data_IF_471899897045
#
_entry.id   IF_471899897045
#
_cell.length_a   1.000
_cell.length_b   1.000
_cell.length_c   1.000
_cell.angle_alpha   90.00
_cell.angle_beta   90.00
_cell.angle_gamma   90.00
#
_symmetry.space_group_name_H-M   'P 1'
#
loop_
_entity.id
_entity.type
_entity.pdbx_description
1 polymer ?
#
# COMPACT_ATOMS: atom_id res chain seq x y z
N UNK A 1 16.49 13.13 -8.59
CA UNK A 1 14.96 12.71 -8.82
C UNK A 1 14.65 12.63 -7.53
N UNK A 2 13.78 12.36 -6.94
CA UNK A 2 13.17 11.85 -6.11
C UNK A 2 11.64 11.72 -6.19
N UNK A 3 11.90 10.37 -6.70
CA UNK A 3 10.62 9.44 -7.45
C UNK A 3 9.72 9.23 -6.28
N UNK A 4 8.38 9.77 -6.00
CA UNK A 4 7.34 9.02 -5.77
C UNK A 4 7.26 6.92 -6.03
N UNK A 5 7.26 6.47 -4.97
CA UNK A 5 7.57 4.81 -5.00
C UNK A 5 6.64 4.36 -6.57
N UNK A 6 5.37 5.23 -6.37
CA UNK A 6 4.73 4.51 -7.40
C UNK A 6 4.45 5.47 -8.54
N UNK A 7 5.13 6.42 -9.02
CA UNK A 7 5.20 7.32 -10.27
C UNK A 7 6.43 7.27 -10.89
N UNK A 8 6.31 5.35 -11.56
CA UNK A 8 7.45 4.97 -12.46
C UNK A 8 6.94 6.07 -13.31
N UNK A 9 8.50 6.48 -14.31
CA UNK A 9 8.09 6.78 -15.53
C UNK A 9 7.25 6.01 -16.14
N UNK A 10 6.42 6.49 -17.58
CA UNK A 10 5.14 5.54 -18.29
C UNK A 10 6.19 4.66 -18.37
N UNK A 11 5.42 3.52 -18.19
CA UNK A 11 5.78 2.51 -19.03
C UNK A 11 5.49 2.34 -20.58
N UNK A 12 6.79 2.25 -21.39
CA UNK A 12 6.18 2.43 -22.69
C UNK A 12 6.30 0.81 -23.21
N UNK A 13 5.48 0.56 -22.96
CA UNK A 13 4.80 -1.26 -23.43
C UNK A 13 3.30 -1.25 -23.41
N UNK A 14 2.54 -0.97 -24.42
CA UNK A 14 0.98 -0.90 -24.46
C UNK A 14 0.21 -2.48 -23.65
N UNK A 15 1.46 -3.08 -23.19
CA UNK A 15 0.65 -4.43 -22.11
C UNK A 15 0.45 -4.48 -20.80
N UNK A 16 -0.38 -3.79 -20.28
CA UNK A 16 -1.04 -4.39 -19.03
C UNK A 16 -2.42 -3.12 -18.95
N UNK A 17 -3.20 -3.66 -19.94
CA UNK A 17 -4.39 -2.93 -19.91
C UNK A 17 -5.29 -2.96 -18.71
N UNK A 18 -6.29 -2.73 -17.77
CA UNK A 18 -6.85 -3.58 -16.80
C UNK A 18 -7.97 -3.74 -17.73
N UNK A 19 -8.61 -4.96 -17.69
CA UNK A 19 -9.23 -5.64 -18.49
C UNK A 19 -10.52 -5.05 -18.87
N UNK A 20 -11.62 -4.43 -19.38
CA UNK A 20 -12.90 -3.57 -20.09
C UNK A 20 -12.51 -1.99 -19.68
N UNK A 21 -11.27 -1.45 -18.91
CA UNK A 21 -11.10 -0.11 -18.97
C UNK A 21 -11.61 0.70 -20.39
N UNK A 22 -12.55 1.36 -20.41
CA UNK A 22 -13.33 2.36 -21.42
C UNK A 22 -12.43 3.09 -21.89
N UNK A 23 -12.60 3.31 -23.28
CA UNK A 23 -11.34 3.86 -24.43
C UNK A 23 -12.13 4.90 -25.37
N UNK A 24 -11.31 5.87 -26.12
CA UNK A 24 -11.72 6.58 -27.00
C UNK A 24 -12.87 5.93 -27.83
N UNK A 25 -12.23 4.76 -28.65
CA UNK A 25 -12.72 3.99 -29.56
C UNK A 25 -13.84 3.53 -29.33
N UNK A 26 -13.86 2.86 -28.11
CA UNK A 26 -15.57 2.31 -27.82
C UNK A 26 -16.42 3.18 -27.02
N UNK A 27 -15.71 4.69 -27.26
CA UNK A 27 -16.79 5.80 -27.22
C UNK A 27 -17.08 5.70 -25.24
N UNK A 28 -16.23 5.32 -24.94
CA UNK A 28 -16.18 5.19 -23.51
C UNK A 28 -17.13 4.07 -22.77
N UNK A 29 -17.31 3.43 -23.36
CA UNK A 29 -18.42 2.28 -22.94
C UNK A 29 -18.02 1.30 -21.93
N UNK A 30 -18.90 1.73 -20.83
CA UNK A 30 -18.52 0.50 -19.61
C UNK A 30 -19.57 -0.95 -19.62
N UNK A 31 -18.90 -1.94 -19.56
CA UNK A 31 -19.76 -3.31 -20.15
C UNK A 31 -19.62 -3.78 -18.58
N UNK A 32 -20.26 -3.37 -17.83
CA UNK A 32 -20.67 -4.02 -16.66
C UNK A 32 -20.69 -5.47 -16.34
N UNK A 33 -21.83 -5.66 -17.81
CA UNK A 33 -21.94 -7.17 -17.57
C UNK A 33 -20.69 -8.12 -17.72
N UNK A 34 -20.15 -7.76 -18.13
CA UNK A 34 -18.45 -8.50 -18.82
C UNK A 34 -17.74 -8.61 -17.43
N UNK A 35 -18.03 -7.23 -16.36
CA UNK A 35 -16.90 -7.18 -15.40
C UNK A 35 -17.27 -8.27 -14.19
N UNK A 36 -18.61 -7.98 -14.48
CA UNK A 36 -19.72 -8.94 -13.04
C UNK A 36 -19.10 -10.18 -13.41
N UNK A 37 -19.42 -10.64 -14.68
CA UNK A 37 -19.18 -12.16 -15.35
C UNK A 37 -17.56 -12.56 -14.97
N UNK A 38 -16.74 -11.88 -14.93
CA UNK A 38 -15.34 -12.39 -15.33
C UNK A 38 -15.04 -12.63 -13.66
N UNK A 39 -15.15 -11.26 -13.00
CA UNK A 39 -14.91 -11.25 -11.41
C UNK A 39 -15.60 -11.57 -10.56
N UNK A 40 -14.93 -12.42 -9.66
CA UNK A 40 -15.40 -12.97 -8.05
C UNK A 40 -15.55 -11.92 -6.84
N UNK A 41 -14.64 -11.26 -7.13
CA UNK A 41 -14.66 -9.79 -6.21
C UNK A 41 -15.42 -8.94 -6.43
N UNK A 42 -16.31 -8.91 -7.67
CA UNK A 42 -17.29 -8.28 -7.96
C UNK A 42 -18.60 -8.68 -7.12
N UNK A 43 -18.38 -10.06 -7.86
CA UNK A 43 -20.07 -10.55 -7.36
C UNK A 43 -19.95 -10.93 -5.61
N UNK A 44 -18.79 -10.84 -5.02
CA UNK A 44 -18.69 -10.93 -3.71
C UNK A 44 -19.51 -9.32 -3.15
N UNK A 45 -19.59 -8.76 -3.64
CA UNK A 45 -20.33 -7.47 -3.03
C UNK A 45 -21.76 -6.88 -2.99
N UNK A 46 -22.52 -7.97 -4.08
CA UNK A 46 -24.05 -8.27 -4.67
C UNK A 46 -24.62 -8.03 -3.01
N UNK A 47 -25.39 -7.71 -3.07
CA UNK A 47 -26.71 -7.85 -1.79
C UNK A 47 -25.86 -7.77 -0.53
N UNK A 48 -24.44 -6.86 -0.32
CA UNK A 48 -23.92 -6.89 0.86
C UNK A 48 -24.04 -5.15 1.20
N UNK A 49 -25.34 -4.92 2.21
CA UNK A 49 -26.17 -3.92 2.48
C UNK A 49 -25.26 -2.61 3.08
N UNK A 50 -25.64 -1.45 2.92
CA UNK A 50 -25.10 0.24 3.14
C UNK A 50 -26.18 0.57 3.96
N UNK A 51 -25.67 1.37 4.60
CA UNK A 51 -27.12 2.49 5.30
C UNK A 51 -27.96 3.41 4.39
N UNK A 52 -28.89 2.74 4.36
CA UNK A 52 -29.77 3.49 2.84
C UNK A 52 -29.89 5.67 3.40
N UNK A 53 -29.30 6.01 4.79
CA UNK A 53 -29.47 7.51 4.69
C UNK A 53 -27.80 8.00 4.20
N UNK A 54 -27.15 7.28 3.90
CA UNK A 54 -25.90 7.38 3.03
C UNK A 54 -25.87 6.93 1.79
N UNK A 55 -26.58 5.94 1.24
CA UNK A 55 -26.94 5.04 0.06
C UNK A 55 -27.61 4.45 0.07
N UNK A 56 -28.62 5.76 -0.59
CA UNK A 56 -30.39 4.96 -1.11
C UNK A 56 -30.22 3.97 -2.79
N UNK A 57 -29.11 4.23 -3.62
CA UNK A 57 -28.89 3.41 -4.31
C UNK A 57 -28.49 2.05 -4.28
N UNK A 58 -28.48 1.63 -2.40
CA UNK A 58 -28.72 0.26 -2.04
C UNK A 58 -27.47 -0.87 -2.11
N UNK A 59 -27.08 -2.06 -2.72
CA UNK A 59 -25.86 -2.20 -1.65
C UNK A 59 -24.37 -1.64 -2.52
N UNK A 60 -23.43 -2.50 -1.85
CA UNK A 60 -22.24 -1.74 -2.37
C UNK A 60 -22.06 -2.34 -3.76
N UNK A 61 -22.31 -3.19 -4.79
CA UNK A 61 -22.11 -3.70 -6.05
C UNK A 61 -22.52 -2.47 -6.69
N UNK A 62 -23.88 -1.94 -6.42
CA UNK A 62 -24.72 -0.74 -7.24
C UNK A 62 -24.18 0.39 -7.20
N UNK A 63 -23.96 0.73 -5.78
CA UNK A 63 -22.80 1.81 -5.64
C UNK A 63 -21.47 1.75 -6.63
N UNK A 64 -20.46 0.53 -6.60
CA UNK A 64 -19.58 0.25 -6.95
C UNK A 64 -19.77 0.56 -8.67
N UNK A 65 -20.82 0.07 -9.36
CA UNK A 65 -20.94 0.16 -10.52
C UNK A 65 -21.52 1.83 -10.74
N UNK A 66 -22.24 2.42 -9.89
CA UNK A 66 -22.48 3.98 -10.58
C UNK A 66 -21.06 5.24 -10.22
N UNK A 67 -20.07 4.37 -9.36
CA UNK A 67 -18.76 5.30 -9.22
C UNK A 67 -18.16 5.06 -10.36
N UNK A 68 -17.88 3.94 -11.04
CA UNK A 68 -17.09 3.40 -12.16
C UNK A 68 -17.87 4.13 -13.16
N UNK A 69 -19.20 4.40 -13.44
CA UNK A 69 -19.82 4.89 -14.42
C UNK A 69 -19.50 6.88 -14.06
N UNK A 70 -19.61 7.15 -13.18
CA UNK A 70 -19.34 8.23 -12.80
C UNK A 70 -17.95 9.03 -13.38
N UNK A 71 -16.86 8.30 -12.66
CA UNK A 71 -15.50 8.28 -13.35
C UNK A 71 -15.43 8.24 -14.75
N UNK A 72 -15.72 7.42 -15.59
CA UNK A 72 -16.36 7.16 -17.01
C UNK A 72 -16.81 8.67 -17.75
N UNK A 73 -17.64 8.93 -17.35
CA UNK A 73 -18.43 10.19 -17.77
C UNK A 73 -17.23 11.45 -17.45
N UNK A 74 -16.44 11.50 -16.33
CA UNK A 74 -15.43 12.54 -16.25
C UNK A 74 -14.38 12.92 -17.08
N UNK A 75 -14.49 14.02 -17.49
CA UNK A 75 -13.56 14.67 -18.50
C UNK A 75 -12.18 14.79 -18.05
N UNK A 76 -11.82 15.10 -16.27
CA UNK A 76 -10.59 15.19 -16.09
C UNK A 76 -9.97 13.81 -16.48
N UNK A 77 -10.60 12.31 -16.55
CA UNK A 77 -10.32 10.79 -16.12
C UNK A 77 -10.37 10.76 -17.65
N UNK A 78 -11.05 11.53 -18.44
CA UNK A 78 -11.12 10.57 -20.00
C UNK A 78 -9.46 11.72 -20.38
N UNK A 79 -9.26 12.89 -19.84
CA UNK A 79 -7.95 13.61 -20.76
C UNK A 79 -6.46 12.91 -19.93
N UNK A 80 -6.67 12.23 -18.88
CA UNK A 80 -5.44 11.25 -18.43
C UNK A 80 -4.72 10.56 -19.24
N UNK A 81 -3.53 10.17 -19.13
CA UNK A 81 -2.71 9.55 -20.17
C UNK A 81 -3.13 7.87 -19.61
N UNK A 82 -3.07 6.73 -20.67
CA UNK A 82 -3.98 5.67 -20.72
C UNK A 82 -3.43 5.00 -19.41
N UNK A 83 -2.14 5.09 -18.69
CA UNK A 83 -2.10 3.83 -17.71
C UNK A 83 -2.79 4.63 -16.45
N UNK A 84 -2.81 6.08 -16.07
CA UNK A 84 -3.52 6.17 -14.80
C UNK A 84 -4.60 6.34 -15.07
N UNK A 85 -5.09 6.07 -16.50
CA UNK A 85 -7.19 6.66 -16.16
C UNK A 85 -7.00 4.81 -15.47
N UNK A 86 -6.76 3.72 -15.96
CA UNK A 86 -6.68 2.45 -15.72
C UNK A 86 -6.57 2.05 -14.44
N UNK A 87 -5.65 2.39 -14.05
CA UNK A 87 -4.85 2.74 -12.10
C UNK A 87 -6.33 3.33 -11.62
N UNK A 88 -7.14 4.26 -11.77
CA UNK A 88 -8.35 4.69 -11.38
C UNK A 88 -9.46 3.94 -11.72
N UNK A 89 -9.73 3.62 -13.15
CA UNK A 89 -10.74 2.81 -13.12
C UNK A 89 -10.79 1.29 -12.10
N UNK A 90 -9.56 0.83 -11.80
CA UNK A 90 -9.13 -0.26 -11.39
C UNK A 90 -9.36 0.11 -9.72
N UNK A 91 -8.71 1.23 -9.38
CA UNK A 91 -8.96 1.86 -7.80
C UNK A 91 -10.92 2.02 -7.46
N UNK A 92 -11.51 2.55 -8.49
CA UNK A 92 -12.78 2.82 -8.46
C UNK A 92 -13.95 1.25 -8.07
N UNK A 93 -13.22 0.21 -9.24
CA UNK A 93 -14.10 -1.08 -8.62
C UNK A 93 -13.88 -1.67 -7.74
N UNK A 94 -12.80 -1.46 -7.10
CA UNK A 94 -12.09 -2.29 -5.94
C UNK A 94 -12.08 -1.13 -4.59
N UNK A 95 -12.39 0.02 -4.77
CA UNK A 95 -12.58 0.91 -3.65
C UNK A 95 -13.05 0.16 -2.07
N UNK A 96 -14.21 -0.32 -2.33
CA UNK A 96 -15.43 -0.87 -1.49
C UNK A 96 -15.01 -2.58 -1.27
N UNK A 97 -13.74 -3.05 -1.91
CA UNK A 97 -13.95 -4.34 -2.53
C UNK A 97 -13.63 -5.33 -0.88
N UNK A 98 -13.86 -4.21 0.30
CA UNK A 98 -13.47 -4.74 1.58
C UNK A 98 -14.35 -5.13 2.11
N UNK A 99 -15.86 -4.18 1.87
CA UNK A 99 -16.73 -4.20 2.35
C UNK A 99 -17.83 -5.59 2.95
N UNK A 100 -17.65 -6.32 1.98
CA UNK A 100 -18.08 -7.89 1.99
C UNK A 100 -17.55 -8.60 3.67
N UNK A 101 -16.05 -8.00 3.81
CA UNK A 101 -15.51 -8.92 5.01
C UNK A 101 -16.11 -7.73 6.01
N UNK A 102 -16.29 -6.62 6.23
CA UNK A 102 -16.15 -6.09 7.13
C UNK A 102 -17.60 -5.45 7.68
N UNK A 103 -18.36 -5.76 6.73
CA UNK A 103 -20.20 -5.00 7.38
C UNK A 103 -20.58 -5.53 8.43
N UNK A 104 -21.01 -4.66 9.19
CA UNK A 104 -21.94 -5.49 10.18
C UNK A 104 -23.44 -4.80 10.42
N UNK A 105 -24.41 -5.15 10.51
CA UNK A 105 -25.41 -4.19 11.45
C UNK A 105 -25.39 -4.83 12.80
N UNK A 106 -25.26 -3.43 13.22
CA UNK A 106 -24.95 -2.73 14.71
C UNK A 106 -26.25 -3.05 15.13
N UNK A 107 -26.75 -2.68 16.80
CA UNK A 107 -27.90 -3.08 17.51
C UNK A 107 -28.68 -2.05 17.49
N UNK A 108 -28.31 -1.22 17.10
CA UNK A 108 -29.21 0.10 16.39
C UNK A 108 -29.71 0.17 15.28
N UNK A 109 -29.30 -0.95 14.51
CA UNK A 109 -29.99 -1.19 12.94
C UNK A 109 -28.72 0.01 12.14
N UNK A 110 -27.93 0.65 12.45
CA UNK A 110 -26.81 1.02 11.81
C UNK A 110 -25.99 -0.02 10.74
N UNK A 111 -25.53 0.48 9.53
CA UNK A 111 -24.70 -0.36 8.63
C UNK A 111 -23.50 0.28 8.94
N UNK A 112 -22.33 -1.03 9.54
CA UNK A 112 -21.40 -0.28 9.20
C UNK A 112 -20.34 -1.20 8.90
N UNK A 113 -19.37 -0.68 7.90
CA UNK A 113 -18.17 -1.21 7.50
C UNK A 113 -17.05 -0.97 8.08
N UNK A 114 -16.47 -0.83 8.86
CA UNK A 114 -15.66 -0.08 9.88
C UNK A 114 -14.04 -1.00 9.17
N UNK A 115 -13.45 -0.66 9.05
CA UNK A 115 -12.21 -1.03 8.63
C UNK A 115 -11.94 -1.86 7.20
N UNK A 116 -13.00 -1.51 6.32
CA UNK A 116 -13.01 -1.82 4.83
C UNK A 116 -11.90 -1.16 3.95
N UNK A 117 -10.97 0.01 4.52
CA UNK A 117 -10.68 0.62 3.22
C UNK A 117 -9.06 -0.35 3.50
N UNK A 118 -8.55 -0.52 4.53
CA UNK A 118 -7.78 -1.63 5.26
C UNK A 118 -7.56 -2.69 4.38
N UNK A 119 -8.90 -3.39 5.02
CA UNK A 119 -9.03 -4.96 3.90
C UNK A 119 -9.02 -5.04 2.71
N UNK A 120 -9.51 -3.58 1.94
CA UNK A 120 -9.94 -3.23 0.63
C UNK A 120 -8.15 -3.56 0.23
N UNK A 121 -7.14 -2.63 0.46
CA UNK A 121 -5.83 -2.62 0.32
C UNK A 121 -5.22 -3.92 0.20
N UNK A 122 -5.44 -4.51 1.08
CA UNK A 122 -5.19 -6.63 1.37
C UNK A 122 -5.45 -7.19 0.12
N UNK A 123 -6.80 -6.91 -0.03
CA UNK A 123 -7.72 -7.93 -1.15
C UNK A 123 -7.27 -7.45 -2.38
N UNK A 124 -7.49 -6.08 -2.81
CA UNK A 124 -6.39 -5.60 -4.20
C UNK A 124 -5.15 -6.04 -4.75
N UNK A 125 -4.14 -6.05 -3.20
CA UNK A 125 -2.86 -6.06 -3.74
C UNK A 125 -3.00 -7.81 -4.21
N UNK A 126 -3.96 -8.98 -3.13
CA UNK A 126 -3.66 -10.08 -3.80
C UNK A 126 -4.38 -10.49 -5.23
N UNK A 127 -5.62 -9.50 -5.51
CA UNK A 127 -5.58 -9.97 -6.54
C UNK A 127 -4.87 -9.26 -7.97
N UNK A 128 -4.29 -8.10 -7.62
CA UNK A 128 -3.89 -7.77 -8.73
C UNK A 128 -2.56 -8.34 -8.86
N UNK A 129 -1.71 -9.05 -7.44
CA UNK A 129 -0.86 -10.15 -7.58
C UNK A 129 -0.41 -11.42 -8.78
N UNK A 130 -1.67 -12.10 -7.62
CA UNK A 130 -1.52 -13.13 -7.97
C UNK A 130 -2.64 -13.27 -9.93
N UNK A 131 -3.11 -11.94 -9.91
CA UNK A 131 -3.42 -12.32 -11.52
C UNK A 131 -4.80 -13.60 -11.94
N UNK A 132 -5.29 -14.16 -10.58
CA UNK A 132 -6.13 -15.43 -10.78
C UNK A 132 -7.56 -14.94 -11.70
N UNK A 133 -7.88 -13.98 -11.87
CA UNK A 133 -8.82 -13.57 -12.71
C UNK A 133 -8.49 -12.32 -14.05
N UNK A 134 -7.11 -12.13 -13.65
CA UNK A 134 -6.94 -10.96 -14.78
C UNK A 134 -6.15 -11.89 -15.67
N UNK A 135 -5.61 -11.10 -16.79
CA UNK A 135 -5.07 -11.63 -18.31
C UNK A 135 -3.67 -12.43 -17.95
N UNK A 136 -2.94 -11.03 -16.85
CA UNK A 136 -1.60 -11.32 -16.16
C UNK A 136 -1.90 -10.75 -15.17
N UNK A 137 -0.97 -10.88 -14.14
CA UNK A 137 -0.79 -10.05 -13.13
C UNK A 137 -0.43 -8.79 -13.28
N UNK A 138 -0.68 -7.98 -12.79
CA UNK A 138 0.07 -6.08 -12.48
C UNK A 138 1.11 -5.95 -11.62
N UNK A 139 2.19 -5.35 -12.63
CA UNK A 139 3.30 -5.24 -12.44
C UNK A 139 3.59 -4.51 -10.69
N UNK A 140 4.56 -4.31 -10.20
CA UNK A 140 4.58 -4.04 -8.77
C UNK A 140 3.95 -2.28 -8.31
N UNK A 141 4.85 -1.46 -9.20
CA UNK A 141 4.71 -0.47 -9.09
C UNK A 141 3.03 0.19 -9.21
N UNK A 142 1.65 0.01 -10.35
CA UNK A 142 0.56 -0.35 -10.85
C UNK A 142 0.26 -1.00 -9.59
N UNK A 143 0.68 -2.01 -9.09
CA UNK A 143 -0.27 -3.10 -8.41
C UNK A 143 -0.50 -2.11 -6.67
N UNK A 144 0.64 -1.81 -6.50
CA UNK A 144 0.55 -1.02 -5.25
C UNK A 144 -0.16 0.50 -5.35
N UNK A 145 0.17 1.28 -6.45
CA UNK A 145 -0.44 2.37 -6.87
C UNK A 145 -2.20 2.54 -6.43
N UNK A 146 -2.53 1.40 -7.09
CA UNK A 146 -3.75 1.27 -6.69
C UNK A 146 -4.37 0.69 -5.52
N UNK A 147 -3.72 -0.10 -5.00
CA UNK A 147 -3.96 -0.94 -3.59
C UNK A 147 -4.19 0.40 -2.49
N UNK A 148 -3.03 1.50 -2.87
CA UNK A 148 -3.05 2.45 -1.92
C UNK A 148 -3.89 3.55 -2.34
N UNK A 149 -4.39 3.85 -3.79
CA UNK A 149 -5.71 4.43 -3.60
C UNK A 149 -6.69 3.75 -3.18
N UNK A 150 -6.82 2.51 -3.21
CA UNK A 150 -8.05 1.89 -2.04
C UNK A 150 -7.85 2.33 -0.63
N UNK A 151 -6.70 2.09 -0.31
CA UNK A 151 -6.10 2.20 1.10
C UNK A 151 -7.08 3.92 1.33
N UNK A 152 -6.68 4.71 0.87
CA UNK A 152 -6.93 6.26 1.53
C UNK A 152 -8.07 6.51 0.57
N UNK A 153 -9.28 6.14 -0.01
CA UNK A 153 -10.16 6.52 -0.92
C UNK A 153 -11.04 7.08 0.13
N UNK A 154 -11.23 7.33 1.34
CA UNK A 154 -12.07 7.55 2.17
C UNK A 154 -11.30 8.82 2.49
N UNK A 155 -10.31 9.41 2.19
CA UNK A 155 -9.14 10.51 3.23
C UNK A 155 -9.45 12.00 2.73
N UNK A 156 -10.55 11.83 1.20
CA UNK A 156 -10.87 13.42 0.43
C UNK A 156 -12.10 13.71 1.54
N UNK A 157 -12.62 12.84 2.06
CA UNK A 157 -14.22 12.89 2.62
C UNK A 157 -13.87 13.10 3.85
N UNK A 158 -13.31 13.05 4.97
CA UNK A 158 -12.76 12.40 6.16
C UNK A 158 -11.62 13.77 6.97
N UNK A 159 -11.08 14.44 5.69
CA UNK A 159 -9.65 14.67 6.02
C UNK A 159 -9.37 16.15 7.72
N UNK A 160 -11.04 16.64 7.44
CA UNK A 160 -11.17 17.32 8.29
C UNK A 160 -11.49 16.84 10.09
N UNK A 161 -12.00 15.63 10.09
CA UNK A 161 -11.61 14.81 11.01
C UNK A 161 -10.62 14.05 11.80
N UNK A 162 -9.50 14.56 10.73
CA UNK A 162 -7.89 14.43 11.42
C UNK A 162 -7.56 15.36 12.35
N UNK A 163 -6.60 14.91 13.75
CA UNK A 163 -6.10 15.60 14.29
C UNK A 163 -5.06 17.05 13.48
N UNK A 164 -4.65 16.22 12.60
CA UNK A 164 -3.73 17.24 11.80
C UNK A 164 -3.79 16.91 10.50
N UNK A 165 -4.79 17.69 9.83
CA UNK A 165 -5.65 17.58 8.35
C UNK A 165 -4.13 17.78 7.34
N UNK A 166 -3.02 18.98 7.49
CA UNK A 166 -2.05 18.99 6.93
C UNK A 166 -1.35 17.96 7.08
N UNK A 167 -0.82 17.65 7.74
CA UNK A 167 0.08 15.98 7.95
C UNK A 167 -0.35 14.57 7.20
N UNK A 168 -1.67 14.71 7.22
CA UNK A 168 -2.69 13.77 6.49
C UNK A 168 -2.19 13.63 5.13
N UNK A 169 -2.62 14.90 4.52
CA UNK A 169 -2.58 15.24 2.99
C UNK A 169 -1.10 14.66 2.64
N UNK A 170 -0.24 15.65 3.63
CA UNK A 170 1.22 15.32 3.27
C UNK A 170 1.78 13.93 3.30
N UNK A 171 1.50 12.96 4.04
CA UNK A 171 1.53 11.61 4.37
C UNK A 171 1.14 11.11 3.27
N UNK A 172 0.18 11.42 3.18
CA UNK A 172 -0.28 10.41 1.95
C UNK A 172 -0.56 10.74 0.31
N UNK A 173 0.35 12.06 0.12
CA UNK A 173 1.38 12.76 -1.17
C UNK A 173 1.92 11.94 -0.98
N UNK A 174 3.21 10.78 -0.53
CA UNK A 174 4.22 10.33 -0.15
C UNK A 174 4.76 8.68 -0.96
N UNK A 175 2.39 8.67 -1.05
CA UNK A 175 2.28 7.21 -1.28
C UNK A 175 1.30 7.02 -2.45
N UNK A 176 0.43 8.38 -2.86
CA UNK A 176 -0.23 8.40 -3.98
C UNK A 176 -0.32 9.90 -4.27
N UNK A 177 -0.74 10.51 -5.69
CA UNK A 177 -0.66 11.55 -5.78
C UNK A 177 -2.20 11.98 -5.61
N UNK A 178 -2.54 13.30 -4.85
CA UNK A 178 -3.70 13.85 -4.29
C UNK A 178 -5.14 14.01 -5.40
N UNK A 179 -4.16 14.23 -6.59
CA UNK A 179 -5.43 14.64 -7.84
C UNK A 179 -6.37 13.78 -8.00
N UNK A 180 -5.48 12.14 -8.56
CA UNK A 180 -6.26 11.42 -8.42
C UNK A 180 -7.03 10.66 -7.55
N UNK A 181 -6.15 10.85 -6.72
CA UNK A 181 -7.28 10.53 -5.02
C UNK A 181 -8.84 11.45 -4.87
N UNK A 182 -8.60 12.69 -4.89
CA UNK A 182 -9.45 13.34 -4.89
C UNK A 182 -10.43 13.08 -6.45
N UNK A 183 -9.95 12.84 -7.88
CA UNK A 183 -10.95 12.56 -8.78
C UNK A 183 -11.95 11.01 -8.31
N UNK A 184 -10.90 10.25 -7.60
CA UNK A 184 -11.46 9.06 -7.11
C UNK A 184 -12.48 9.36 -6.09
N UNK A 185 -12.75 10.35 -5.31
CA UNK A 185 -13.26 10.48 -4.05
C UNK A 185 -14.75 11.49 -4.67
N UNK A 186 -14.29 12.13 -5.70
CA UNK A 186 -15.27 12.47 -6.14
C UNK A 186 -16.27 11.50 -7.10
N UNK A 187 -16.06 11.06 -8.04
CA UNK A 187 -16.72 9.94 -8.54
C UNK A 187 -17.51 9.10 -7.75
N UNK A 188 -17.01 8.67 -6.42
CA UNK A 188 -17.70 7.93 -4.97
C UNK A 188 -18.43 8.80 -4.79
N UNK A 189 -18.51 10.30 -4.29
CA UNK A 189 -19.44 10.90 -3.83
C UNK A 189 -20.69 11.00 -5.43
N UNK A 190 -20.25 11.31 -6.59
CA UNK A 190 -20.99 11.47 -7.95
C UNK A 190 -22.22 9.86 -8.12
N UNK A 191 -21.33 8.72 -7.60
CA UNK A 191 -22.11 7.35 -7.77
C UNK A 191 -22.83 6.95 -6.31
N UNK A 192 -23.43 8.19 -5.49
CA UNK A 192 -24.06 8.07 -4.36
C UNK A 192 -25.51 8.76 -4.53
N UNK A 193 -26.18 8.25 -4.07
CA UNK A 193 -27.34 8.88 -3.77
C UNK A 193 -27.32 8.84 -2.18
N UNK A 194 -27.64 10.25 -1.76
CA UNK A 194 -27.87 10.68 -0.83
C UNK A 194 -28.01 12.01 -0.53
N UNK A 195 -28.63 12.45 0.42
CA UNK A 195 -29.04 13.94 0.78
C UNK A 195 -28.10 15.17 1.08
N UNK A 196 -26.70 14.29 1.57
CA UNK A 196 -25.54 15.51 1.95
C UNK A 196 -24.46 15.76 0.53
N UNK A 197 -25.45 15.14 -0.52
CA UNK A 197 -24.07 14.86 -1.74
C UNK A 197 -23.19 16.18 -2.18
N UNK A 198 -23.96 17.12 -2.31
CA UNK A 198 -23.32 18.82 -2.28
C UNK A 198 -22.31 19.10 -1.28
N UNK A 199 -22.75 19.16 -0.16
CA UNK A 199 -21.89 19.07 1.00
C UNK A 199 -20.57 18.40 0.76
N UNK A 200 -20.77 16.63 0.61
CA UNK A 200 -19.54 15.83 0.19
C UNK A 200 -18.79 16.41 -1.07
N UNK A 201 -19.27 16.85 -2.09
CA UNK A 201 -18.78 17.35 -3.04
C UNK A 201 -17.64 18.43 -2.62
N UNK A 202 -18.45 19.47 -1.80
CA UNK A 202 -17.45 20.63 -1.30
C UNK A 202 -16.03 20.48 -0.55
N UNK A 203 -16.57 19.01 0.52
CA UNK A 203 -15.42 18.41 1.18
C UNK A 203 -14.26 18.37 0.33
N UNK A 204 -14.98 17.35 -1.04
CA UNK A 204 -13.77 17.07 -1.83
C UNK A 204 -12.86 18.25 -2.60
N UNK A 205 -13.50 19.58 -2.92
CA UNK A 205 -13.08 20.82 -3.39
C UNK A 205 -11.89 20.92 -2.39
N UNK A 206 -12.50 21.69 -0.86
CA UNK A 206 -11.85 21.66 0.71
C UNK A 206 -10.73 20.79 0.28
N UNK A 207 -10.71 19.41 0.06
CA UNK A 207 -9.55 18.41 0.06
C UNK A 207 -8.08 18.92 -0.71
N UNK A 208 -8.89 19.38 -2.15
CA UNK A 208 -7.70 20.02 -3.04
C UNK A 208 -7.11 21.09 -3.08
N UNK A 209 -7.82 22.11 -2.49
CA UNK A 209 -7.52 23.87 -2.08
C UNK A 209 -6.15 23.20 -0.76
N UNK A 210 -6.54 22.40 0.52
CA UNK A 210 -5.85 22.53 1.28
C UNK A 210 -4.23 21.20 0.77
N UNK A 211 -4.97 20.66 -0.11
CA UNK A 211 -3.61 19.56 -0.88
C UNK A 211 -2.70 20.50 -1.68
N UNK A 212 -3.48 21.66 -2.17
CA UNK A 212 -2.75 22.85 -3.09
C UNK A 212 -1.62 23.86 -2.53
N UNK A 213 -2.39 24.14 -1.19
CA UNK A 213 -1.70 25.11 -0.08
C UNK A 213 -0.43 24.46 0.43
N UNK A 214 -0.24 23.20 0.71
CA UNK A 214 0.47 22.15 1.19
C UNK A 214 1.28 21.25 0.26
N UNK A 215 1.38 21.97 -1.18
CA UNK A 215 2.17 21.95 -2.41
C UNK A 215 2.18 20.28 -2.63
N UNK A 216 1.43 19.81 -2.39
CA UNK A 216 1.34 18.16 -2.31
C UNK A 216 0.33 17.54 -3.23
N UNK A 217 -0.46 18.30 -4.01
CA UNK A 217 -1.51 17.70 -4.98
C UNK A 217 -1.31 17.06 -5.97
N UNK A 218 -0.54 17.49 -7.10
CA UNK A 218 -0.06 16.59 -7.87
C UNK A 218 1.22 15.53 -8.55
N UNK A 219 2.07 15.79 -6.96
CA UNK A 219 3.59 15.84 -6.77
C UNK A 219 3.27 15.37 -5.38
N UNK A 220 4.26 14.70 -4.46
CA UNK A 220 4.24 14.25 -3.10
C UNK A 220 4.90 15.78 -2.83
N UNK A 221 4.86 15.80 -0.97
CA UNK A 221 5.33 17.03 -0.66
C UNK A 221 6.50 16.66 -0.77
N UNK A 222 7.38 17.70 -1.00
CA UNK A 222 8.86 17.91 -1.10
C UNK A 222 9.79 18.23 0.51
N UNK A 223 10.57 17.48 0.69
CA UNK A 223 11.19 17.71 2.00
C UNK A 223 12.94 18.37 1.77
N UNK A 224 13.60 18.45 2.82
CA UNK A 224 14.84 19.66 2.76
C UNK A 224 16.00 18.16 2.14
N UNK A 225 15.18 17.15 2.90
CA UNK A 225 16.19 15.50 2.88
C UNK A 225 15.49 14.35 2.96
N UNK A 226 15.36 13.16 2.88
CA UNK A 226 14.88 12.11 3.34
C UNK A 226 15.02 11.62 4.64
N UNK A 227 16.32 12.31 5.55
CA UNK A 227 15.84 12.58 6.59
C UNK A 227 15.40 14.02 7.68
N UNK A 228 14.85 14.80 6.72
CA UNK A 228 13.61 15.70 7.29
C UNK A 228 12.35 15.15 7.23
N UNK A 229 12.35 14.50 6.08
CA UNK A 229 10.81 14.01 5.84
C UNK A 229 10.77 12.93 6.88
N UNK A 230 11.61 11.57 7.14
CA UNK A 230 11.80 11.03 8.65
C UNK A 230 10.98 11.74 9.70
N UNK A 231 11.50 12.57 10.28
CA UNK A 231 11.84 13.11 11.31
C UNK A 231 10.15 14.04 11.50
N UNK A 232 9.97 14.78 10.35
CA UNK A 232 8.66 15.36 9.87
C UNK A 232 7.50 14.35 10.22
N UNK A 233 7.81 13.12 9.63
CA UNK A 233 6.81 12.11 9.71
C UNK A 233 6.56 11.16 10.86
N UNK A 234 7.22 11.30 11.69
CA UNK A 234 7.63 10.56 13.12
C UNK A 234 7.28 11.67 14.32
N UNK A 235 7.03 12.86 14.01
CA UNK A 235 7.19 13.54 14.65
C UNK A 235 5.40 14.18 15.02
N UNK A 236 4.98 14.35 16.64
CA UNK A 236 3.65 14.79 16.91
C UNK A 236 3.13 16.19 15.98
N UNK A 237 4.28 17.14 15.87
CA UNK A 237 4.21 18.49 15.65
C UNK A 237 6.14 18.63 14.75
N UNK A 238 5.02 19.72 13.74
CA UNK A 238 6.38 20.03 12.80
C UNK A 238 6.55 20.63 12.15
N UNK A 239 7.16 21.32 11.42
CA UNK A 239 6.49 22.50 9.92
C UNK A 239 7.45 21.37 9.05
N UNK A 240 7.22 21.42 7.87
CA UNK A 240 7.33 20.66 6.98
C UNK A 240 8.87 20.90 6.37
N UNK A 241 8.63 22.08 6.05
CA UNK A 241 10.26 23.34 5.25
C UNK A 241 10.88 22.95 6.85
N UNK A 242 11.08 22.46 8.00
CA UNK A 242 12.19 22.65 8.56
C UNK A 242 13.27 21.46 8.32
N UNK A 243 14.01 21.91 7.79
CA UNK A 243 15.84 21.14 8.03
C UNK A 243 16.40 20.60 9.02
N UNK A 244 15.93 19.56 9.13
CA UNK A 244 16.12 18.58 10.23
C UNK A 244 17.93 18.27 9.92
N UNK A 245 18.51 18.14 11.02
CA UNK A 245 20.17 17.85 11.15
C UNK A 245 20.24 16.67 11.05
N UNK A 246 20.81 16.08 10.21
CA UNK A 246 20.88 14.10 10.02
C UNK A 246 22.61 14.02 11.50
N UNK A 247 21.83 13.59 12.20
CA UNK A 247 22.72 13.09 13.21
C UNK A 247 22.57 11.55 13.38
N UNK A 248 22.57 10.96 11.95
CA UNK A 248 23.20 9.51 12.72
C UNK A 248 24.24 9.37 12.11
N UNK A 249 24.81 7.81 12.95
CA UNK A 249 26.50 7.79 12.90
C UNK A 249 26.79 6.19 12.34
N UNK A 250 25.72 5.00 11.88
CA UNK A 250 25.47 4.05 10.83
C UNK A 250 24.61 4.06 10.33
N UNK A 251 24.66 2.83 9.82
CA UNK A 251 23.44 2.66 8.51
C UNK A 251 22.95 0.88 9.11
N UNK A 252 21.52 0.57 9.43
CA UNK A 252 20.31 -0.58 9.45
C UNK A 252 19.90 -0.62 8.26
N UNK A 253 20.27 -1.95 7.44
CA UNK A 253 19.47 -2.10 6.65
C UNK A 253 18.15 -3.34 7.27
N UNK A 254 17.06 -3.02 6.57
CA UNK A 254 16.40 -4.17 7.32
C UNK A 254 15.80 -4.51 6.14
N UNK A 255 15.78 -5.93 5.59
CA UNK A 255 15.22 -6.36 4.61
C UNK A 255 13.75 -6.85 5.15
N UNK A 256 12.72 -7.01 3.60
CA UNK A 256 11.27 -7.40 4.32
C UNK A 256 10.61 -8.31 2.58
N UNK A 257 10.10 -8.81 2.41
CA UNK A 257 9.51 -9.37 1.71
C UNK A 257 9.00 -10.88 2.16
N UNK A 258 8.28 -11.52 0.82
CA UNK A 258 7.65 -12.97 0.98
C UNK A 258 8.79 -13.85 1.58
N UNK A 259 8.59 -15.09 2.15
CA UNK A 259 9.84 -16.12 1.66
C UNK A 259 9.76 -16.93 0.14
N UNK A 260 11.33 -17.06 -0.29
CA UNK A 260 11.03 -17.26 -1.50
C UNK A 260 11.64 -16.42 -2.66
N UNK A 261 11.18 -15.00 -2.14
CA UNK A 261 11.76 -13.30 -2.99
C UNK A 261 13.00 -13.34 -3.08
N UNK A 262 13.91 -13.76 -2.87
CA UNK A 262 15.46 -13.83 -3.10
C UNK A 262 16.14 -13.41 -2.09
N UNK A 263 15.46 -12.91 -1.06
CA UNK A 263 16.41 -12.41 0.08
C UNK A 263 17.41 -12.27 -0.01
N UNK A 264 18.10 -13.31 0.55
CA UNK A 264 19.45 -14.40 0.98
C UNK A 264 20.11 -14.01 -0.57
N UNK A 265 19.53 -14.48 -1.90
CA UNK A 265 20.60 -14.17 -2.96
C UNK A 265 21.11 -12.78 -2.76
N UNK A 266 19.51 -11.49 -2.89
CA UNK A 266 20.31 -10.29 -3.39
C UNK A 266 21.26 -9.51 -1.72
N UNK A 267 21.04 -9.94 -0.82
CA UNK A 267 21.97 -10.14 0.41
C UNK A 267 23.78 -10.13 0.15
N UNK A 268 23.65 -11.49 -1.05
CA UNK A 268 25.45 -11.73 -1.24
C UNK A 268 25.69 -11.39 -2.38
N UNK A 269 24.82 -10.53 -2.91
CA UNK A 269 25.37 -9.55 -3.85
C UNK A 269 25.84 -8.37 -3.72
N UNK A 270 24.68 -7.62 -2.54
CA UNK A 270 24.76 -6.22 -2.42
C UNK A 270 25.52 -5.89 -1.01
N UNK A 271 25.80 -6.82 0.24
CA UNK A 271 25.93 -6.47 1.22
C UNK A 271 26.74 -7.42 1.95
N UNK A 272 27.59 -8.25 1.15
CA UNK A 272 28.22 -9.70 1.10
C UNK A 272 29.16 -9.26 2.70
N UNK A 273 30.04 -8.19 2.74
CA UNK A 273 30.77 -7.95 3.52
C UNK A 273 30.36 -7.46 4.91
N UNK A 274 28.96 -7.09 5.34
CA UNK A 274 28.56 -6.46 6.21
C UNK A 274 27.83 -7.82 7.49
N UNK A 275 27.94 -7.45 8.53
CA UNK A 275 27.59 -8.29 9.22
C UNK A 275 25.88 -8.44 9.35
N UNK A 276 25.10 -10.15 9.29
CA UNK A 276 23.87 -9.57 8.93
C UNK A 276 23.25 -10.91 9.93
N UNK A 277 22.02 -10.19 10.60
CA UNK A 277 21.62 -11.21 11.77
C UNK A 277 20.48 -11.61 10.89
N UNK A 278 20.50 -12.68 10.82
CA UNK A 278 19.16 -13.61 9.70
C UNK A 278 18.73 -14.26 11.17
N UNK A 279 17.31 -14.14 11.17
CA UNK A 279 16.32 -15.02 12.23
C UNK A 279 16.26 -16.50 11.72
N UNK A 280 15.92 -16.61 10.58
CA UNK A 280 16.08 -18.32 10.19
C UNK A 280 17.70 -18.75 10.26
N UNK A 281 19.07 -18.21 10.45
CA UNK A 281 20.33 -18.45 10.69
C UNK A 281 19.70 -19.05 12.41
N UNK A 282 19.48 -17.96 13.13
CA UNK A 282 19.12 -18.13 14.56
C UNK A 282 18.49 -19.54 15.01
N UNK A 283 17.24 -19.73 14.10
CA UNK A 283 16.32 -20.91 14.30
C UNK A 283 17.12 -21.99 14.31
N UNK A 284 18.26 -22.14 13.05
CA UNK A 284 19.13 -23.30 12.57
C UNK A 284 20.00 -23.97 14.29
N UNK A 285 20.44 -22.14 14.20
CA UNK A 285 21.40 -22.16 15.53
C UNK A 285 20.93 -23.00 16.69
N UNK A 286 19.52 -22.29 17.05
CA UNK A 286 19.28 -22.92 18.21
C UNK A 286 18.34 -24.18 17.92
N UNK A 287 18.31 -24.81 17.25
CA UNK A 287 17.41 -26.15 16.64
C UNK A 287 15.91 -25.95 16.75
N UNK A 288 15.33 -24.61 16.88
CA UNK A 288 14.08 -24.26 17.25
C UNK A 288 13.48 -24.05 16.17
N UNK A 289 12.03 -24.63 15.73
CA UNK A 289 11.26 -25.22 14.36
C UNK A 289 10.49 -23.65 14.49
N UNK A 290 10.05 -22.78 13.11
CA UNK A 290 9.04 -22.30 13.34
C UNK A 290 8.33 -22.10 13.92
N UNK A 291 7.44 -22.95 14.46
CA UNK A 291 6.32 -23.30 15.73
C UNK A 291 6.40 -23.22 17.01
N UNK A 292 7.49 -23.69 17.24
CA UNK A 292 8.05 -23.75 18.96
C UNK A 292 8.34 -21.83 18.97
N UNK A 293 8.53 -21.64 20.70
CA UNK A 293 8.74 -20.22 21.29
C UNK A 293 9.63 -19.41 20.22
N UNK A 294 8.68 -18.28 19.77
CA UNK A 294 10.07 -17.75 19.06
C UNK A 294 10.63 -15.98 19.58
N UNK A 295 9.99 -16.03 20.88
CA UNK A 295 11.04 -15.08 22.25
C UNK A 295 11.88 -15.37 21.95
N UNK A 296 12.78 -15.94 21.94
CA UNK A 296 14.28 -16.74 22.54
C UNK A 296 15.22 -15.99 21.39
N UNK A 297 14.43 -16.54 20.09
CA UNK A 297 15.21 -15.79 18.57
C UNK A 297 15.20 -14.71 18.46
N UNK A 298 13.99 -13.53 18.82
CA UNK A 298 14.13 -12.25 18.22
C UNK A 298 14.65 -12.27 19.82
N UNK A 299 15.18 -12.24 20.98
CA UNK A 299 15.81 -12.06 22.33
C UNK A 299 17.47 -12.01 21.54
N UNK A 300 17.91 -12.95 21.04
CA UNK A 300 19.35 -12.98 20.60
C UNK A 300 19.44 -12.45 19.64
N UNK A 301 18.37 -11.68 18.35
CA UNK A 301 18.58 -11.15 17.33
C UNK A 301 18.82 -9.64 17.76
N UNK A 302 17.87 -9.30 18.73
CA UNK A 302 18.24 -7.97 19.46
C UNK A 302 19.41 -7.68 20.61
N UNK A 303 20.11 -9.06 21.14
CA UNK A 303 21.12 -8.97 21.61
C UNK A 303 22.48 -8.73 20.61
N UNK A 304 22.59 -9.22 19.56
CA UNK A 304 23.61 -9.38 18.75
C UNK A 304 22.84 -7.73 18.39
N UNK A 305 22.11 -8.04 17.85
CA UNK A 305 22.14 -6.19 17.03
C UNK A 305 22.71 -4.65 18.20
N UNK A 306 22.26 -4.89 19.59
CA UNK A 306 22.86 -4.02 20.27
C UNK A 306 24.27 -4.54 20.23
N UNK A 307 25.30 -5.11 20.35
CA UNK A 307 26.37 -5.27 19.87
C UNK A 307 27.07 -4.27 19.10
N UNK A 308 26.17 -4.78 17.67
CA UNK A 308 26.90 -3.65 16.77
C UNK A 308 26.71 -2.34 16.91
N UNK A 309 25.23 -2.33 17.10
CA UNK A 309 24.92 -0.71 17.25
C UNK A 309 25.80 -0.02 18.66
N UNK A 310 26.17 -0.30 19.70
CA UNK A 310 27.08 0.26 20.32
C UNK A 310 28.37 0.26 20.01
N UNK A 311 29.05 -0.22 18.96
CA UNK A 311 30.41 -0.14 17.89
C UNK A 311 29.69 0.85 17.25
N UNK A 312 28.78 1.40 16.61
CA UNK A 312 28.16 2.19 15.70
C UNK A 312 28.63 1.35 14.13
N UNK A 313 28.41 -0.01 14.23
CA UNK A 313 29.22 -0.58 13.01
C UNK A 313 27.72 -0.78 12.44
N UNK A 314 27.77 -0.53 10.84
CA UNK A 314 26.69 -0.90 9.97
C UNK A 314 26.69 -2.66 9.79
N UNK A 315 25.10 -3.10 9.97
CA UNK A 315 24.72 -4.64 9.97
C UNK A 315 23.64 -5.11 8.77
N UNK A 316 23.28 -5.81 8.79
CA UNK A 316 22.03 -5.93 7.68
C UNK A 316 20.81 -6.86 8.98
N UNK A 317 19.88 -6.27 8.85
CA UNK A 317 18.36 -7.30 9.40
C UNK A 317 17.79 -8.07 9.13
N UNK A 318 18.26 -9.39 8.37
CA UNK A 318 17.38 -10.51 7.43
C UNK A 318 15.94 -10.88 8.14
N UNK A 319 14.98 -10.43 7.86
CA UNK A 319 13.63 -11.32 8.28
C UNK A 319 12.46 -10.75 7.44
N UNK A 320 11.59 -11.35 7.21
CA UNK A 320 9.94 -11.57 6.26
C UNK A 320 9.56 -9.95 6.86
N UNK A 321 9.36 -9.25 7.89
CA UNK A 321 9.15 -8.27 8.64
C UNK A 321 8.14 -7.73 7.22
N UNK A 322 6.57 -8.50 7.26
CA UNK A 322 5.90 -8.21 6.26
C UNK A 322 4.65 -7.50 7.02
N UNK A 323 4.91 -6.91 7.99
CA UNK A 323 3.84 -6.07 8.53
C UNK A 323 4.48 -4.26 8.86
N UNK A 324 3.50 -3.11 9.43
CA UNK A 324 4.18 -1.78 9.26
C UNK A 324 4.66 -2.03 10.69
N UNK A 325 4.01 -2.53 11.54
CA UNK A 325 4.12 -2.72 13.26
C UNK A 325 5.41 -3.61 13.29
N UNK A 326 5.83 -4.43 12.62
CA UNK A 326 7.23 -5.19 12.91
C UNK A 326 8.18 -4.77 12.55
N UNK A 327 7.55 -3.69 11.48
CA UNK A 327 9.32 -2.86 11.05
C UNK A 327 9.57 -1.49 12.19
N UNK A 328 8.34 -1.06 12.47
CA UNK A 328 8.31 -0.03 13.15
C UNK A 328 8.86 -0.16 14.54
N UNK A 329 8.63 -1.49 15.20
CA UNK A 329 9.16 -1.69 16.52
C UNK A 329 10.99 -1.86 15.93
N UNK A 330 11.22 -2.41 14.90
CA UNK A 330 12.49 -2.33 15.00
C UNK A 330 13.55 -1.09 14.28
N UNK A 331 12.39 -0.30 13.46
CA UNK A 331 13.00 1.18 13.20
C UNK A 331 13.20 1.90 14.27
N UNK A 332 12.08 2.40 15.36
CA UNK A 332 12.23 2.18 16.71
C UNK A 332 13.79 2.28 17.40
N UNK A 333 13.87 0.99 17.17
CA UNK A 333 14.75 0.27 18.64
C UNK A 333 16.58 1.03 17.71
N UNK A 334 16.51 0.68 16.02
CA UNK A 334 17.79 1.19 15.24
C UNK A 334 17.95 3.05 15.33
N UNK A 335 16.69 3.91 15.52
CA UNK A 335 17.33 4.98 15.71
C UNK A 335 17.09 5.52 17.23
N UNK A 336 16.93 4.68 17.87
CA UNK A 336 17.53 5.13 19.97
C UNK A 336 19.04 4.46 19.58
N UNK A 337 19.71 4.08 18.36
CA UNK A 337 21.07 4.12 18.63
C UNK A 337 21.67 5.22 17.96
N UNK A 338 20.95 6.17 17.23
CA UNK A 338 21.60 6.85 15.63
C UNK A 338 21.42 6.24 14.53
N UNK A 339 21.13 5.24 14.13
CA UNK A 339 20.71 4.57 12.96
C UNK A 339 20.51 5.39 12.20
N UNK A 340 21.01 4.95 10.61
CA UNK A 340 20.31 5.76 9.98
C UNK A 340 19.28 4.16 9.27
N UNK A 341 17.80 4.01 9.47
CA UNK A 341 17.34 2.85 8.78
C UNK A 341 17.11 2.83 7.29
N UNK A 342 17.95 1.88 6.98
CA UNK A 342 17.58 1.86 5.22
C UNK A 342 16.32 0.37 4.51
N UNK A 343 14.93 0.71 4.64
CA UNK A 343 14.17 -0.36 4.37
C UNK A 343 14.94 -1.43 2.96
N UNK A 344 14.89 -2.21 2.64
CA UNK A 344 15.11 -3.02 1.23
C UNK A 344 13.72 -3.90 1.21
N UNK A 345 12.93 -3.54 0.24
CA UNK A 345 11.81 -4.66 -0.14
C UNK A 345 12.37 -5.78 -1.15
N UNK A 346 11.72 -6.78 -1.72
CA UNK A 346 11.71 -7.23 -1.94
C UNK A 346 10.68 -8.00 -2.93
N UNK A 347 10.12 -7.76 -4.18
CA UNK A 347 9.03 -8.21 -4.88
C UNK A 347 9.51 -9.37 -5.77
N UNK A 348 8.57 -10.49 -5.96
CA UNK A 348 9.30 -11.32 -7.24
C UNK A 348 7.39 -11.54 -7.82
N UNK A 349 7.28 -11.94 -8.86
CA UNK A 349 5.95 -13.26 -9.41
C UNK A 349 5.59 -14.06 -8.47
N UNK A 350 4.35 -13.40 -8.36
CA UNK A 350 3.57 -14.37 -6.96
C UNK A 350 4.04 -16.23 -7.68
N UNK A 351 3.90 -17.02 -8.47
CA UNK A 351 4.09 -17.79 -9.33
C UNK A 351 6.03 -18.49 -8.97
N UNK A 352 6.78 -17.18 -9.51
CA UNK A 352 8.17 -17.27 -9.14
C UNK A 352 8.49 -17.76 -7.48
N UNK A 353 7.96 -16.79 -6.79
CA UNK A 353 7.79 -17.25 -5.59
C UNK A 353 7.75 -18.95 -4.92
N UNK A 354 6.12 -18.93 -5.80
CA UNK A 354 5.81 -20.38 -4.98
C UNK A 354 6.99 -21.61 -5.47
N UNK A 355 7.61 -21.76 -6.83
CA UNK A 355 7.98 -22.23 -8.02
C UNK A 355 9.26 -22.71 -6.74
N UNK A 356 10.15 -20.87 -6.68
CA UNK A 356 11.05 -20.68 -5.81
C UNK A 356 11.09 -21.43 -4.24
N UNK A 357 10.10 -21.46 -3.50
CA UNK A 357 9.96 -22.08 -2.31
C UNK A 357 9.87 -23.80 -2.26
N UNK A 358 8.99 -24.35 -3.44
CA UNK A 358 8.93 -25.60 -3.83
C UNK A 358 11.05 -26.47 -3.90
N UNK A 359 11.83 -25.52 -4.62
CA UNK A 359 12.82 -26.10 -4.67
C UNK A 359 13.88 -26.15 -3.73
N UNK A 360 13.59 -25.10 -2.20
CA UNK A 360 14.29 -25.41 -1.69
C UNK A 360 14.18 -26.33 -0.33
N UNK A 361 15.38 -26.57 -0.21
CA UNK A 361 15.69 -28.06 0.99
C UNK A 361 15.04 -27.86 2.20
N UNK A 362 14.16 -26.68 2.74
CA UNK A 362 13.21 -26.57 3.35
C UNK A 362 12.01 -25.93 2.79
N UNK A 363 11.03 -26.29 2.20
CA UNK A 363 10.43 -24.92 1.59
C UNK A 363 9.11 -25.65 2.94
N UNK A 364 8.64 -23.73 2.81
CA UNK A 364 7.29 -23.92 3.73
C UNK A 364 5.93 -23.88 2.73
N UNK A 365 4.86 -24.63 3.73
CA UNK A 365 3.48 -24.89 2.87
C UNK A 365 3.02 -23.53 2.59
N UNK A 366 2.73 -23.87 1.29
CA UNK A 366 1.78 -22.40 0.69
C UNK A 366 0.65 -21.87 0.96
N UNK A 367 -0.18 -22.58 2.03
CA UNK A 367 -0.90 -21.66 2.77
C UNK A 367 -0.28 -21.01 4.09
N UNK A 368 0.95 -21.11 4.54
CA UNK A 368 1.76 -19.82 5.14
C UNK A 368 2.18 -18.73 4.16
N UNK A 369 2.33 -18.81 3.49
CA UNK A 369 2.99 -17.65 1.92
C UNK A 369 1.73 -17.55 2.12
N UNK A 370 0.49 -17.81 1.77
CA UNK A 370 -0.99 -17.35 1.49
C UNK A 370 -1.04 -16.13 3.13
N UNK A 371 -1.02 -17.41 4.02
CA UNK A 371 -1.46 -15.99 4.96
C UNK A 371 -0.63 -14.89 5.47
N UNK A 372 1.04 -14.80 4.67
CA UNK A 372 1.45 -13.55 5.06
C UNK A 372 1.34 -13.07 4.24
N UNK A 373 0.95 -13.07 2.81
CA UNK A 373 0.38 -12.58 1.44
C UNK A 373 -0.84 -11.81 1.70
N UNK A 374 -1.46 -12.07 2.63
CA UNK A 374 -2.79 -11.67 3.60
C UNK A 374 -2.65 -10.42 4.62
N UNK A 375 -1.38 -10.18 5.14
CA UNK A 375 -1.30 -9.59 6.23
C UNK A 375 0.19 -8.59 5.56
N UNK A 376 0.46 -8.60 4.35
CA UNK A 376 1.57 -7.77 3.83
C UNK A 376 1.10 -6.53 3.75
N UNK A 377 1.83 -5.96 4.31
CA UNK A 377 2.10 -4.16 4.41
C UNK A 377 3.45 -3.87 3.44
N UNK A 378 3.25 -3.93 2.13
CA UNK A 378 4.69 -3.35 1.22
C UNK A 378 5.17 -2.01 2.16
N UNK A 379 6.27 -1.70 2.77
CA UNK A 379 6.97 -0.47 3.36
C UNK A 379 6.71 0.53 2.00
N UNK A 380 6.68 1.84 2.71
CA UNK A 380 6.16 3.32 2.16
C UNK A 380 7.40 3.75 2.59
N UNK A 381 7.89 5.19 1.80
CA UNK A 381 8.68 6.14 2.30
C UNK A 381 8.49 6.47 3.78
N UNK A 382 7.33 6.77 4.17
CA UNK A 382 6.86 6.64 5.08
C UNK A 382 7.45 6.48 6.78
N UNK A 383 8.01 4.75 6.11
CA UNK A 383 7.86 4.58 7.30
C UNK A 383 9.53 4.19 8.09
N UNK A 384 10.73 5.32 7.22
CA UNK A 384 11.84 5.00 7.05
C UNK A 384 12.70 5.99 6.09
N UNK A 385 14.37 6.07 7.06
CA UNK A 385 15.01 7.09 6.26
C UNK A 385 15.00 6.90 4.62
N UNK A 386 15.00 5.94 4.65
CA UNK A 386 15.59 5.31 3.34
C UNK A 386 14.48 3.90 3.15
N UNK A 387 13.55 3.72 1.88
CA UNK A 387 12.61 2.55 1.39
C UNK A 387 13.36 2.44 -0.17
N UNK A 388 13.75 0.90 -0.40
CA UNK A 388 14.22 0.78 -1.59
C UNK A 388 13.37 -0.70 -2.61
N UNK A 389 12.52 -0.54 -3.40
CA UNK A 389 11.92 -1.54 -3.67
C UNK A 389 12.67 -2.80 -4.88
N UNK A 390 13.06 -3.81 -4.67
CA UNK A 390 13.75 -4.66 -6.00
C UNK A 390 12.60 -5.45 -6.57
N UNK A 391 12.95 -5.62 -7.92
CA UNK A 391 11.99 -6.70 -8.64
C UNK A 391 12.41 -7.14 -8.89
N UNK A 392 12.79 -8.77 -8.29
CA UNK A 392 13.70 -9.99 -8.45
C UNK A 392 12.32 -10.67 -9.31
N UNK A 393 13.48 -11.02 -10.56
CA UNK A 393 12.82 -12.00 -11.75
C UNK A 393 13.04 -13.02 -11.78
#
# INVERSE_FOLDING_TARGET
MIYTPYMQPPVQSGESLFPYCPRPDNQWHLNWKALQQQFSWLQAMDGVPQYPAYHAEGDVLIHTHMVADALVQHEQWRSLPVDERQQLFAAALLHDVGKPACTKIESDGMISSRGHARRGEFLSRRILWTGKELTNPVPFAQREYIARLVRLHGLPLQFLNRSNPEKAVIEASQNVRLDHLALLAEADVRGRICADQAELLERVELFRLLCQEQQCYTAPRAFASDYSRFVYLHSTQGYPDYKAYDDTDFEVVLLSGLPGVGKDYWLRHHYASWPTISLDAIRKELKVTALDDQGHVVQLARERAREYMRQKQSFVWNATNTTRLLRQQLIDFFISYKARTHIVYLNAPYDVILKRNGERSTSIPVAVIDKLLDKLEVPDVTEAHQVEWINNH
#
